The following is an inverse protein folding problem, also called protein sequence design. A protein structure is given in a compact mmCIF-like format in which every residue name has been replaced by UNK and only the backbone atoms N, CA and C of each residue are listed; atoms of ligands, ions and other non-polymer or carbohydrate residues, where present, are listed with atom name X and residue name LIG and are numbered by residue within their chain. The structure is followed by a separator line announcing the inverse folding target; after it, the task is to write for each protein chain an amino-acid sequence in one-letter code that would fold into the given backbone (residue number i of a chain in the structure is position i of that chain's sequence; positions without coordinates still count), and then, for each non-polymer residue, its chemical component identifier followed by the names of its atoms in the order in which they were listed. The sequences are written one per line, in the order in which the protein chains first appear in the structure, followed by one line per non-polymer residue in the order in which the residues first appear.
data_IF_672976332821
#
_entry.id   IF_672976332821
#
_cell.length_a   1.000
_cell.length_b   1.000
_cell.length_c   1.000
_cell.angle_alpha   90.00
_cell.angle_beta   90.00
_cell.angle_gamma   90.00
#
_symmetry.space_group_name_H-M   'P 1'
#
loop_
_entity.id
_entity.type
_entity.pdbx_description
1 polymer ?
#
# COMPACT_ATOMS: atom_id res chain seq x y z
N UNK A 1 -25.51 2.37 -12.13
CA UNK A 1 -24.19 1.67 -11.38
C UNK A 1 -23.12 1.21 -12.73
N UNK A 2 -22.62 1.85 -13.03
CA UNK A 2 -21.23 0.97 -14.05
C UNK A 2 -20.65 -0.17 -13.41
N UNK A 3 -20.52 -1.47 -14.31
CA UNK A 3 -20.17 -2.86 -13.85
C UNK A 3 -18.77 -2.54 -14.34
N UNK A 4 -17.62 -3.66 -13.38
CA UNK A 4 -16.60 -3.53 -14.00
C UNK A 4 -16.45 -5.02 -14.37
N UNK A 5 -17.07 -5.10 -14.56
CA UNK A 5 -16.93 -7.13 -15.56
C UNK A 5 -17.34 -6.86 -17.06
N UNK A 6 -17.69 -5.05 -17.60
CA UNK A 6 -18.38 -5.10 -18.97
C UNK A 6 -17.44 -4.22 -19.46
N UNK A 7 -17.05 -4.65 -20.56
CA UNK A 7 -15.95 -3.67 -21.18
C UNK A 7 -16.07 -2.20 -21.55
N UNK A 8 -17.68 -2.21 -21.68
CA UNK A 8 -18.65 -1.22 -22.38
C UNK A 8 -18.52 0.00 -21.18
N UNK A 9 -18.93 -0.71 -19.99
CA UNK A 9 -18.98 0.35 -18.96
C UNK A 9 -17.66 0.83 -18.27
N UNK A 10 -16.50 -0.17 -18.27
CA UNK A 10 -15.46 0.11 -18.25
C UNK A 10 -14.74 1.63 -19.27
N UNK A 11 -14.75 1.45 -20.25
CA UNK A 11 -15.05 2.57 -21.56
C UNK A 11 -15.35 3.88 -20.96
N UNK A 12 -16.96 3.31 -20.83
CA UNK A 12 -17.29 4.37 -20.17
C UNK A 12 -17.06 5.25 -19.34
N UNK A 13 -17.18 4.61 -18.37
CA UNK A 13 -16.25 4.72 -16.85
C UNK A 13 -15.09 5.90 -17.47
N UNK A 14 -14.16 5.57 -18.05
CA UNK A 14 -13.00 5.54 -18.13
C UNK A 14 -13.03 7.35 -19.26
N UNK A 15 -13.68 7.18 -20.62
CA UNK A 15 -14.13 8.88 -20.70
C UNK A 15 -14.40 9.66 -19.98
N UNK A 16 -15.43 9.48 -19.00
CA UNK A 16 -16.27 10.19 -18.09
C UNK A 16 -15.64 10.44 -17.22
N UNK A 17 -14.22 10.00 -16.64
CA UNK A 17 -13.59 10.49 -15.74
C UNK A 17 -11.97 11.37 -16.17
N UNK A 18 -11.91 10.90 -18.08
CA UNK A 18 -11.22 11.64 -18.73
C UNK A 18 -11.26 12.91 -18.52
N UNK A 19 -12.82 13.17 -18.74
CA UNK A 19 -13.43 13.97 -19.24
C UNK A 19 -13.55 15.45 -17.84
N UNK A 20 -13.98 14.41 -16.71
CA UNK A 20 -14.00 15.31 -15.20
C UNK A 20 -12.75 15.60 -15.35
N UNK A 21 -11.40 15.14 -15.28
CA UNK A 21 -10.11 15.65 -14.58
C UNK A 21 -10.03 16.58 -15.82
N UNK A 22 -10.44 16.70 -17.36
CA UNK A 22 -9.82 17.64 -18.32
C UNK A 22 -10.95 19.21 -17.97
N UNK A 23 -11.63 18.97 -17.52
CA UNK A 23 -12.79 19.79 -16.77
C UNK A 23 -12.93 20.33 -15.26
N UNK A 24 -12.27 19.74 -14.65
CA UNK A 24 -11.95 20.15 -13.37
C UNK A 24 -11.08 21.73 -13.30
N UNK A 25 -12.00 22.76 -12.64
CA UNK A 25 -11.26 24.08 -12.15
C UNK A 25 -10.38 24.05 -11.95
N UNK A 26 -9.73 23.26 -10.58
CA UNK A 26 -8.41 23.38 -10.47
C UNK A 26 -6.89 22.97 -11.24
N UNK A 27 -7.43 22.68 -12.82
CA UNK A 27 -6.45 22.56 -14.08
C UNK A 27 -6.51 23.51 -14.65
N UNK A 28 -7.45 24.54 -14.91
CA UNK A 28 -7.64 25.46 -15.15
C UNK A 28 -6.09 26.71 -15.80
N UNK A 29 -5.34 26.41 -14.89
CA UNK A 29 -3.96 27.03 -14.96
C UNK A 29 -3.15 26.29 -16.19
N UNK A 30 -3.90 25.13 -16.09
CA UNK A 30 -2.91 24.29 -17.70
C UNK A 30 -3.22 24.43 -18.65
N UNK A 31 -2.23 24.63 -19.35
CA UNK A 31 -2.61 24.09 -21.38
C UNK A 31 -3.23 23.29 -22.02
N UNK A 32 -4.19 23.06 -22.90
CA UNK A 32 -4.30 21.70 -23.84
C UNK A 32 -3.38 21.07 -23.35
N UNK A 33 -2.14 21.03 -24.33
CA UNK A 33 -1.08 20.50 -24.56
C UNK A 33 -1.28 19.95 -23.06
N UNK A 34 -0.50 20.47 -21.99
CA UNK A 34 -0.17 20.11 -20.52
C UNK A 34 -1.26 19.04 -20.01
N UNK A 35 -2.61 19.04 -20.31
CA UNK A 35 -3.31 18.68 -20.00
C UNK A 35 -3.61 17.11 -20.40
N UNK A 36 -3.65 17.35 -22.06
CA UNK A 36 -3.10 16.34 -22.81
C UNK A 36 -1.91 15.54 -22.64
N UNK A 37 -0.99 15.95 -22.01
CA UNK A 37 0.55 15.21 -21.51
C UNK A 37 -0.09 13.99 -20.15
N UNK A 38 -0.58 14.98 -19.54
CA UNK A 38 -1.20 14.75 -18.13
C UNK A 38 -2.19 13.67 -18.35
N UNK A 39 -2.79 13.52 -19.24
CA UNK A 39 -3.72 12.11 -19.44
C UNK A 39 -3.05 10.85 -20.27
N UNK A 40 -2.23 11.10 -21.31
CA UNK A 40 -1.04 10.10 -21.09
C UNK A 40 -0.53 9.76 -20.46
N UNK A 41 0.41 10.26 -19.66
CA UNK A 41 0.74 10.36 -18.08
C UNK A 41 0.08 8.45 -17.52
N UNK A 42 -0.96 9.38 -16.91
CA UNK A 42 -1.54 9.08 -16.63
C UNK A 42 -2.42 7.07 -17.07
N UNK A 43 -2.45 7.33 -18.39
CA UNK A 43 -2.92 6.25 -19.31
C UNK A 43 -1.68 5.29 -19.18
N UNK A 44 -1.13 5.81 -19.61
CA UNK A 44 0.43 4.60 -19.71
C UNK A 44 0.97 3.89 -18.56
N UNK A 45 -0.24 3.76 -17.31
CA UNK A 45 0.68 3.53 -16.24
C UNK A 45 0.42 1.82 -16.60
N UNK A 46 1.40 1.40 -16.93
CA UNK A 46 0.74 -0.02 -17.03
C UNK A 46 1.55 -1.04 -15.90
N UNK A 47 2.17 -0.76 -15.18
CA UNK A 47 2.22 -1.44 -13.45
C UNK A 47 1.30 -1.86 -12.94
N UNK A 48 0.83 -2.62 -12.79
CA UNK A 48 -1.31 -3.02 -11.89
C UNK A 48 -0.35 -2.88 -10.36
N UNK A 49 -1.63 -2.45 -9.85
CA UNK A 49 -1.39 -2.12 -8.45
C UNK A 49 -1.37 -3.67 -7.67
N UNK A 50 -0.09 -3.89 -6.85
CA UNK A 50 0.30 -4.99 -5.96
C UNK A 50 -1.46 -4.88 -4.93
N UNK A 51 -2.24 -5.33 -5.16
CA UNK A 51 -3.00 -5.84 -3.72
C UNK A 51 -3.17 -7.06 -3.51
N UNK A 52 -1.74 -6.74 -2.56
CA UNK A 52 -1.74 -8.20 -1.77
C UNK A 52 -3.70 -8.27 -0.91
N UNK A 53 -3.82 -9.53 -0.89
CA UNK A 53 -6.13 -9.78 0.13
C UNK A 53 -5.78 -9.87 1.36
N UNK A 54 -5.39 -8.74 2.19
CA UNK A 54 -5.26 -9.08 3.62
C UNK A 54 -6.83 -9.89 4.11
N UNK A 55 -8.00 -9.89 3.15
CA UNK A 55 -8.85 -10.27 3.95
C UNK A 55 -8.88 -12.25 4.72
N UNK A 56 -8.10 -13.26 3.70
CA UNK A 56 -7.96 -14.12 4.37
C UNK A 56 -7.37 -14.55 5.11
N UNK A 57 -5.93 -13.64 6.28
CA UNK A 57 -5.66 -13.86 7.06
C UNK A 57 -6.25 -13.29 8.24
N UNK A 58 -6.89 -12.12 7.72
CA UNK A 58 -8.19 -11.80 8.79
C UNK A 58 -9.03 -12.77 9.44
N UNK A 59 -9.63 -13.13 8.37
CA UNK A 59 -10.61 -14.36 8.88
C UNK A 59 -9.97 -15.63 9.40
N UNK A 60 -9.29 -15.81 8.92
CA UNK A 60 -8.37 -16.96 9.36
C UNK A 60 -8.06 -17.00 10.92
N UNK A 61 -7.24 -15.96 11.30
CA UNK A 61 -7.11 -15.10 12.68
C UNK A 61 -8.38 -15.03 13.75
N UNK A 62 -9.51 -14.71 13.01
CA UNK A 62 -10.38 -14.46 13.84
C UNK A 62 -11.50 -15.81 14.37
N UNK A 63 -11.10 -16.76 13.27
CA UNK A 63 -11.63 -17.90 13.49
C UNK A 63 -10.41 -19.16 14.45
N UNK A 64 -9.59 -18.78 14.67
CA UNK A 64 -8.57 -19.55 15.38
C UNK A 64 -8.86 -19.00 16.98
N UNK A 65 -9.21 -17.63 17.15
CA UNK A 65 -9.06 -17.07 18.19
C UNK A 65 -10.64 -17.32 18.75
N UNK A 66 -11.29 -17.17 17.92
CA UNK A 66 -12.93 -18.47 18.73
C UNK A 66 -12.50 -19.65 18.79
N UNK A 67 -12.18 -20.18 18.15
CA UNK A 67 -11.74 -21.74 18.32
C UNK A 67 -10.75 -21.84 19.77
N UNK A 68 -9.75 -20.99 20.61
CA UNK A 68 -9.17 -21.49 21.22
C UNK A 68 -10.23 -20.69 22.57
N UNK A 69 -10.98 -19.63 22.09
CA UNK A 69 -12.08 -19.33 23.14
C UNK A 69 -13.26 -20.08 23.79
N UNK A 70 -13.56 -21.04 22.35
CA UNK A 70 -14.71 -22.21 22.62
C UNK A 70 -13.98 -22.89 23.07
N UNK A 71 -12.52 -23.69 23.40
CA UNK A 71 -12.15 -24.48 23.88
C UNK A 71 -11.85 -24.66 25.29
N UNK A 72 -11.47 -22.93 25.87
CA UNK A 72 -11.35 -22.58 27.00
C UNK A 72 -12.50 -22.86 27.73
N UNK A 73 -14.16 -22.17 27.10
CA UNK A 73 -15.30 -22.94 27.68
C UNK A 73 -15.63 -23.91 27.87
N UNK A 74 -15.43 -24.82 27.16
CA UNK A 74 -15.72 -26.29 27.37
C UNK A 74 -14.74 -26.83 28.29
N UNK A 75 -13.74 -26.48 28.01
CA UNK A 75 -12.88 -26.80 29.40
C UNK A 75 -13.04 -26.87 31.09
N UNK A 76 -13.77 -24.94 31.09
CA UNK A 76 -14.21 -24.81 32.06
C UNK A 76 -15.50 -25.15 32.61
N UNK A 77 -16.77 -25.86 31.32
CA UNK A 77 -17.76 -26.27 31.96
C UNK A 77 -17.68 -27.65 31.93
N UNK A 78 -16.72 -28.40 31.75
CA UNK A 78 -15.98 -29.46 32.46
C UNK A 78 -15.78 -29.65 33.85
N UNK A 79 -14.93 -28.62 34.18
CA UNK A 79 -14.37 -28.38 35.20
C UNK A 79 -15.85 -28.23 36.93
N UNK A 80 -16.88 -27.52 35.87
CA UNK A 80 -18.09 -27.31 36.84
C UNK A 80 -19.26 -28.21 36.91
N UNK A 81 -18.81 -29.61 36.44
CA UNK A 81 -19.55 -30.52 36.64
C UNK A 81 -19.20 -30.97 37.94
N UNK A 82 -20.27 -31.28 38.72
CA UNK A 82 -20.18 -32.44 39.97
C UNK A 82 -19.48 -33.75 40.24
N UNK A 83 -19.32 -34.11 41.08
CA UNK A 83 -18.66 -35.51 41.56
C UNK A 83 -19.53 -36.58 40.32
N UNK A 84 -20.98 -37.00 40.99
CA UNK A 84 -21.92 -37.38 40.36
C UNK A 84 -21.81 -37.75 38.95
N UNK A 85 -21.76 -36.51 38.36
CA UNK A 85 -21.93 -36.01 36.97
C UNK A 85 -20.76 -36.79 36.01
N UNK A 86 -19.40 -36.25 36.71
CA UNK A 86 -18.15 -36.84 36.47
C UNK A 86 -18.00 -38.27 36.42
N UNK A 87 -18.28 -39.48 37.75
CA UNK A 87 -18.25 -40.40 37.61
C UNK A 87 -18.88 -40.97 36.62
N UNK A 88 -20.30 -40.68 36.15
CA UNK A 88 -21.04 -41.23 35.36
C UNK A 88 -20.78 -41.05 34.18
N UNK A 89 -19.62 -40.04 33.45
CA UNK A 89 -18.89 -39.39 32.76
C UNK A 89 -17.75 -40.66 32.08
N UNK A 90 -17.30 -41.05 33.35
CA UNK A 90 -16.11 -41.73 33.20
C UNK A 90 -16.31 -43.37 33.08
N UNK A 91 -17.52 -43.80 33.91
CA UNK A 91 -18.09 -45.11 33.77
C UNK A 91 -18.69 -45.16 32.68
N UNK A 92 -19.36 -44.50 31.85
CA UNK A 92 -19.95 -44.47 30.55
C UNK A 92 -19.12 -44.19 29.34
N UNK A 93 -17.66 -43.82 29.35
CA UNK A 93 -16.68 -43.74 28.55
C UNK A 93 -15.31 -44.47 29.14
N UNK A 94 -15.53 -45.97 29.78
CA UNK A 94 -14.51 -47.05 30.30
C UNK A 94 -13.54 -47.42 29.06
N UNK A 95 -13.67 -46.90 28.23
CA UNK A 95 -12.38 -46.85 27.17
C UNK A 95 -11.87 -45.81 25.91
N UNK A 96 -12.22 -44.60 26.16
CA UNK A 96 -11.80 -43.89 26.00
C UNK A 96 -11.05 -42.81 27.33
N UNK A 97 -10.77 -41.74 26.76
CA UNK A 97 -10.02 -40.39 27.70
C UNK A 97 -11.13 -39.96 28.27
N UNK A 98 -10.61 -40.28 30.09
CA UNK A 98 -10.96 -39.69 31.13
C UNK A 98 -11.95 -37.73 31.25
N UNK A 99 -12.52 -37.68 31.94
CA UNK A 99 -13.15 -36.44 32.26
C UNK A 99 -11.79 -35.17 32.15
N UNK A 100 -11.28 -35.43 32.91
CA UNK A 100 -9.43 -34.98 33.51
C UNK A 100 -8.65 -34.63 31.65
N UNK A 101 -8.13 -35.83 31.49
CA UNK A 101 -7.82 -35.80 30.27
C UNK A 101 -8.21 -34.92 28.94
N UNK A 102 -9.52 -35.01 28.79
CA UNK A 102 -10.50 -34.18 27.92
C UNK A 102 -10.27 -32.65 28.23
N UNK A 103 -10.20 -32.19 29.81
CA UNK A 103 -9.93 -30.62 29.71
C UNK A 103 -9.22 -30.23 29.77
N UNK A 104 -7.81 -31.07 29.95
CA UNK A 104 -6.20 -31.18 29.91
C UNK A 104 -6.09 -31.21 28.24
N UNK A 105 -6.51 -31.66 27.21
CA UNK A 105 -6.81 -31.74 26.41
C UNK A 105 -7.17 -30.07 25.64
N UNK A 106 -8.50 -30.18 25.61
CA UNK A 106 -9.37 -28.83 25.48
C UNK A 106 -7.70 -26.94 26.06
N UNK A 107 -7.17 -27.11 26.78
CA UNK A 107 -6.81 -26.13 27.22
C UNK A 107 -5.44 -26.67 26.83
N UNK A 108 -4.40 -27.25 26.23
CA UNK A 108 -3.91 -28.14 25.54
C UNK A 108 -3.94 -27.10 24.19
N UNK A 109 -5.23 -27.59 23.74
CA UNK A 109 -5.76 -26.93 22.03
C UNK A 109 -5.90 -25.63 22.15
N UNK A 110 -6.56 -25.01 23.14
CA UNK A 110 -6.40 -23.49 23.23
C UNK A 110 -5.26 -23.00 23.01
N UNK A 111 -4.31 -22.94 23.96
CA UNK A 111 -3.11 -22.61 23.94
C UNK A 111 -2.10 -22.61 22.81
N UNK A 112 -2.50 -23.90 22.01
CA UNK A 112 -1.55 -24.41 20.62
C UNK A 112 -2.50 -22.98 19.66
N UNK A 113 -3.57 -23.21 19.57
CA UNK A 113 -4.50 -22.23 18.30
C UNK A 113 -4.49 -21.04 19.17
N UNK A 114 -4.04 -20.65 20.43
CA UNK A 114 -3.34 -19.28 20.78
C UNK A 114 -1.92 -18.67 20.24
N UNK A 115 -1.37 -19.63 20.15
CA UNK A 115 0.18 -20.05 19.85
C UNK A 115 0.27 -19.67 18.37
N UNK A 116 -0.89 -20.33 17.33
CA UNK A 116 -0.40 -20.47 16.01
C UNK A 116 -1.15 -19.27 16.13
N UNK A 117 -2.07 -18.41 16.19
CA UNK A 117 -2.84 -17.60 16.32
C UNK A 117 -1.68 -15.81 16.48
N UNK A 118 -0.57 -16.36 17.14
CA UNK A 118 0.26 -15.36 17.36
C UNK A 118 1.38 -14.76 16.42
N UNK A 119 1.79 -16.35 15.90
CA UNK A 119 2.42 -15.79 14.99
C UNK A 119 2.15 -15.57 13.41
N UNK A 120 0.45 -15.53 13.55
CA UNK A 120 0.02 -15.26 12.35
C UNK A 120 -0.41 -13.56 12.58
N UNK A 121 -0.74 -13.24 13.67
CA UNK A 121 -0.24 -11.97 13.75
C UNK A 121 0.92 -11.15 13.18
N UNK A 122 2.34 -11.85 13.28
CA UNK A 122 3.90 -11.25 13.42
C UNK A 122 3.37 -11.48 11.71
N UNK A 123 3.09 -12.64 10.85
CA UNK A 123 3.05 -12.66 9.39
C UNK A 123 2.11 -11.42 9.22
N UNK A 124 0.92 -11.86 9.87
CA UNK A 124 -0.16 -10.27 9.10
C UNK A 124 0.54 -8.51 9.53
N UNK A 125 1.36 -8.89 10.54
CA UNK A 125 2.10 -7.31 10.80
C UNK A 125 3.38 -7.13 9.32
N UNK A 126 3.88 -8.23 9.11
CA UNK A 126 5.02 -8.02 7.79
C UNK A 126 4.38 -8.00 6.46
N UNK A 127 3.14 -9.02 6.37
CA UNK A 127 2.34 -8.69 5.14
C UNK A 127 2.25 -7.16 4.73
N UNK A 128 1.05 -6.86 5.95
CA UNK A 128 0.73 -5.43 5.96
C UNK A 128 1.72 -4.22 5.41
N UNK A 129 2.99 -4.58 6.01
CA UNK A 129 4.04 -3.40 6.06
C UNK A 129 4.33 -3.81 4.19
N UNK A 130 4.43 -4.59 4.12
CA UNK A 130 4.76 -4.90 2.33
C UNK A 130 3.98 -4.16 1.77
N UNK A 131 2.44 -4.82 2.03
CA UNK A 131 1.57 -3.95 1.62
C UNK A 131 1.32 -2.63 1.21
N UNK A 132 1.88 -1.62 2.50
CA UNK A 132 2.02 -0.40 2.78
C UNK A 132 2.79 -0.05 1.67
N UNK A 133 4.00 -1.02 1.96
CA UNK A 133 5.40 -0.26 1.15
C UNK A 133 5.00 -0.21 -0.48
N UNK A 134 4.53 -1.85 -1.09
CA UNK A 134 4.19 -2.07 -2.69
C UNK A 134 3.08 -0.79 -2.59
N UNK A 135 1.84 -0.19 -1.91
CA UNK A 135 1.24 0.92 -2.02
C UNK A 135 2.03 2.05 -2.16
N UNK A 136 3.14 2.39 -1.59
CA UNK A 136 3.70 3.37 -1.36
C UNK A 136 4.72 3.46 -2.81
N UNK A 137 5.17 2.32 -3.12
CA UNK A 137 6.43 2.52 -4.19
C UNK A 137 5.50 2.78 -5.65
N UNK A 138 4.16 2.02 -5.52
CA UNK A 138 3.39 2.60 -6.21
C UNK A 138 2.78 4.08 -6.86
N UNK A 139 2.54 4.56 -5.74
CA UNK A 139 2.09 6.22 -5.56
C UNK A 139 3.09 7.08 -5.84
N UNK A 140 4.35 7.03 -4.82
CA UNK A 140 5.42 7.73 -5.31
C UNK A 140 5.56 8.34 -6.91
N UNK A 141 5.73 8.01 -7.73
CA UNK A 141 6.10 8.35 -9.04
C UNK A 141 4.59 9.27 -9.69
N UNK A 142 3.58 8.85 -9.20
CA UNK A 142 2.04 8.93 -9.52
C UNK A 142 2.11 10.14 -9.12
N UNK A 143 2.50 11.05 -7.69
CA UNK A 143 1.86 11.86 -6.67
C UNK A 143 3.05 12.85 -7.34
N UNK A 144 4.32 12.34 -7.93
CA UNK A 144 5.39 13.09 -8.12
C UNK A 144 4.90 13.74 -9.35
N UNK A 145 4.22 13.23 -10.07
CA UNK A 145 4.31 14.00 -11.50
C UNK A 145 2.42 14.34 -11.12
N UNK A 146 2.00 14.47 -10.32
CA UNK A 146 0.99 14.85 -9.94
C UNK A 146 0.95 16.36 -9.90
N UNK A 147 1.99 16.44 -8.46
CA UNK A 147 2.87 17.67 -8.05
C UNK A 147 3.64 18.58 -9.26
N UNK A 148 4.17 17.79 -10.33
CA UNK A 148 4.81 18.84 -11.51
C UNK A 148 3.86 19.39 -12.08
N UNK A 149 2.55 18.72 -12.54
CA UNK A 149 1.65 19.61 -12.80
C UNK A 149 0.56 20.70 -12.05
N UNK A 150 1.16 20.93 -11.18
CA UNK A 150 0.69 22.08 -9.79
C UNK A 150 -0.70 21.43 -9.17
N UNK A 151 -1.34 20.31 -9.27
CA UNK A 151 -2.51 19.92 -8.97
C UNK A 151 -2.05 19.29 -7.22
N UNK A 152 -3.25 20.07 -6.46
CA UNK A 152 -3.18 19.92 -5.02
C UNK A 152 -3.18 18.49 -4.70
N UNK A 153 -2.90 17.82 -3.89
CA UNK A 153 -2.92 16.30 -3.46
C UNK A 153 -3.94 16.33 -2.21
N UNK A 154 -4.56 17.08 -1.98
CA UNK A 154 -5.96 17.36 -1.11
C UNK A 154 -6.63 16.08 -1.56
N UNK A 155 -6.98 15.47 -0.01
CA UNK A 155 -7.83 14.52 0.18
C UNK A 155 -9.52 14.70 0.34
N UNK A 156 -10.66 13.88 0.11
CA UNK A 156 -11.55 14.37 0.55
C UNK A 156 -11.95 12.91 1.08
N UNK A 157 -12.54 12.81 2.53
CA UNK A 157 -12.61 11.28 3.19
C UNK A 157 -14.05 10.89 3.25
N UNK A 158 -14.86 11.67 2.70
CA UNK A 158 -16.70 11.56 2.54
C UNK A 158 -17.22 10.52 1.75
N UNK A 159 -16.41 9.72 0.60
CA UNK A 159 -16.66 8.61 0.55
C UNK A 159 -17.38 7.50 1.00
N UNK A 160 -18.56 6.89 0.51
CA UNK A 160 -18.87 5.37 1.46
C UNK A 160 -18.27 4.71 0.70
N UNK A 161 -17.04 3.79 1.53
CA UNK A 161 -16.40 2.59 1.24
C UNK A 161 -17.53 1.60 0.57
N UNK A 162 -16.99 1.07 -1.22
CA UNK A 162 -17.80 -0.16 -1.06
C UNK A 162 -17.94 -1.20 -0.48
N UNK A 163 -17.00 -1.30 0.68
CA UNK A 163 -17.28 -2.39 1.68
C UNK A 163 -18.68 -2.41 2.81
N UNK A 164 -19.11 -1.09 2.59
CA UNK A 164 -20.20 -1.30 3.22
C UNK A 164 -21.68 -1.78 2.55
N UNK A 165 -21.60 -1.51 1.69
CA UNK A 165 -22.49 -2.13 0.65
C UNK A 165 -22.54 -3.21 -0.80
N UNK A 166 -21.29 -4.15 -0.49
CA UNK A 166 -20.77 -5.36 -0.52
C UNK A 166 -22.31 -6.32 0.45
N UNK A 167 -22.85 -6.59 -0.45
CA UNK A 167 -24.15 -7.66 0.11
C UNK A 167 -23.03 -8.96 -0.28
N UNK A 168 -23.01 -9.93 0.97
CA UNK A 168 -22.28 -11.36 1.00
C UNK A 168 -22.79 -12.47 -0.18
N UNK A 169 -23.15 -12.01 -1.24
CA UNK A 169 -24.17 -12.89 -2.31
C UNK A 169 -24.00 -12.25 -3.59
N UNK A 170 -23.50 -11.10 -3.57
CA UNK A 170 -23.35 -10.48 -4.98
C UNK A 170 -22.05 -10.56 -5.43
N UNK A 171 -21.93 -11.60 -6.64
CA UNK A 171 -20.88 -11.72 -7.73
C UNK A 171 -20.24 -10.15 -8.31
N UNK A 172 -21.39 -9.32 -8.40
CA UNK A 172 -21.09 -8.15 -9.17
C UNK A 172 -20.56 -6.96 -9.18
N UNK A 173 -19.03 -6.60 -9.02
CA UNK A 173 -18.36 -5.83 -8.73
C UNK A 173 -18.27 -4.51 -9.64
N UNK A 174 -19.17 -3.40 -8.99
CA UNK A 174 -19.32 -1.90 -9.80
C UNK A 174 -17.96 -0.96 -9.93
N UNK A 175 -17.94 0.05 -10.73
CA UNK A 175 -17.54 0.61 -10.52
C UNK A 175 -17.66 2.10 -9.79
N UNK A 176 -16.84 2.94 -9.39
CA UNK A 176 -17.20 4.21 -8.61
C UNK A 176 -18.14 5.29 -9.14
N UNK A 177 -18.59 6.27 -8.08
CA UNK A 177 -19.44 7.17 -9.26
C UNK A 177 -18.23 8.75 -9.56
N UNK A 178 -17.99 8.72 -10.69
CA UNK A 178 -17.05 10.11 -11.23
C UNK A 178 -18.00 11.34 -10.49
N UNK A 179 -18.98 11.22 -10.45
CA UNK A 179 -19.76 12.73 -10.28
C UNK A 179 -19.47 12.76 -8.49
N UNK A 180 -19.17 12.16 -7.61
CA UNK A 180 -18.87 12.55 -6.28
C UNK A 180 -17.83 13.46 -5.67
N UNK A 181 -17.62 14.35 -5.11
CA UNK A 181 -17.14 15.16 -4.58
C UNK A 181 -15.57 14.76 -4.69
N UNK A 182 -15.28 14.35 -5.35
CA UNK A 182 -13.67 13.63 -5.58
C UNK A 182 -12.53 14.38 -6.37
N UNK A 183 -11.50 15.16 -5.71
CA UNK A 183 -10.80 16.26 -5.56
C UNK A 183 -9.66 15.78 -7.09
N UNK A 184 -8.91 17.11 -7.75
CA UNK A 184 -8.39 16.66 -9.38
C UNK A 184 -7.35 15.32 -8.84
N UNK A 185 -6.70 15.35 -8.22
CA UNK A 185 -5.78 14.82 -7.38
C UNK A 185 -5.87 12.85 -7.21
N UNK A 186 -7.06 12.63 -6.57
CA UNK A 186 -8.26 11.77 -6.52
C UNK A 186 -8.60 11.37 -7.95
N UNK A 187 -9.18 11.88 -8.69
CA UNK A 187 -9.78 11.72 -10.09
C UNK A 187 -8.24 11.25 -11.14
N UNK A 188 -7.45 11.85 -11.14
CA UNK A 188 -6.11 11.53 -11.69
C UNK A 188 -5.62 10.04 -10.92
N UNK A 189 -5.35 9.89 -9.76
CA UNK A 189 -4.94 8.63 -9.36
C UNK A 189 -6.10 7.53 -9.42
N UNK A 190 -7.70 7.80 -9.96
CA UNK A 190 -8.35 6.97 -10.41
C UNK A 190 -8.15 6.25 -11.80
N UNK A 191 -7.90 7.48 -12.41
CA UNK A 191 -7.45 7.00 -13.63
C UNK A 191 -5.99 6.49 -14.00
N UNK A 192 -5.16 5.96 -13.25
CA UNK A 192 -3.73 5.64 -13.57
C UNK A 192 -4.40 4.12 -12.78
N UNK A 193 -4.88 4.07 -11.81
CA UNK A 193 -5.39 2.68 -11.33
C UNK A 193 -6.24 1.82 -12.50
N UNK A 194 -7.21 2.81 -12.67
CA UNK A 194 -8.45 2.13 -14.09
C UNK A 194 -7.46 1.61 -15.05
N UNK A 195 -6.64 2.65 -15.93
CA UNK A 195 -5.07 2.09 -16.66
C UNK A 195 -4.66 1.47 -16.37
N UNK A 196 -4.04 0.75 -15.24
CA UNK A 196 -2.92 -0.26 -14.38
C UNK A 196 -4.71 -1.31 -14.60
N UNK A 197 -5.20 -1.71 -15.10
CA UNK A 197 -6.18 -2.48 -14.62
C UNK A 197 -6.11 -3.55 -13.55
N UNK A 198 -5.74 -2.58 -12.19
CA UNK A 198 -6.31 -2.47 -11.11
C UNK A 198 -7.49 -2.54 -10.71
N UNK A 199 -7.74 -4.06 -9.94
CA UNK A 199 -8.86 -4.75 -8.86
C UNK A 199 -9.70 -3.86 -8.02
N UNK A 200 -10.55 -3.92 -7.62
CA UNK A 200 -11.38 -3.32 -6.29
C UNK A 200 -11.00 -1.66 -6.92
N UNK A 201 -11.49 -0.95 -7.88
CA UNK A 201 -10.95 0.70 -8.14
C UNK A 201 -12.55 1.25 -6.92
N UNK A 202 -11.86 1.99 -6.21
CA UNK A 202 -12.73 2.73 -5.16
C UNK A 202 -12.04 4.07 -4.81
N UNK A 203 -13.51 4.98 -4.30
CA UNK A 203 -12.30 6.49 -3.46
C UNK A 203 -11.79 6.59 -2.31
N UNK A 204 -11.81 5.78 -1.48
CA UNK A 204 -10.91 5.18 -0.46
C UNK A 204 -9.36 4.64 -1.04
N UNK A 205 -9.22 3.92 -1.83
CA UNK A 205 -8.13 3.25 -2.62
C UNK A 205 -7.42 4.43 -2.55
N UNK A 206 -7.77 5.28 -3.63
CA UNK A 206 -7.09 6.94 -4.37
C UNK A 206 -6.40 7.29 -3.02
N UNK A 207 -7.40 7.66 -1.78
CA UNK A 207 -7.28 8.41 -0.46
C UNK A 207 -6.27 7.45 0.05
N UNK A 208 -6.40 6.05 -0.02
CA UNK A 208 -5.03 5.49 0.61
C UNK A 208 -3.56 6.00 0.01
N UNK A 209 -3.43 5.79 -1.00
CA UNK A 209 -2.44 5.91 -2.54
C UNK A 209 -1.47 7.38 -1.86
N UNK A 210 -2.80 8.29 -2.04
CA UNK A 210 -2.10 10.09 -1.78
C UNK A 210 -1.45 9.98 -0.80
N UNK A 211 -2.37 9.92 0.78
CA UNK A 211 -1.45 9.70 1.99
C UNK A 211 -0.21 9.02 2.12
N UNK A 212 -0.30 7.81 1.05
CA UNK A 212 1.26 7.39 1.55
C UNK A 212 2.50 8.02 0.73
N UNK A 213 1.95 8.39 -1.07
CA UNK A 213 2.52 9.25 -1.50
C UNK A 213 3.57 10.26 -1.37
N UNK A 214 2.58 11.28 -0.59
CA UNK A 214 2.28 12.29 -0.18
C UNK A 214 4.01 12.85 0.47
N UNK A 215 3.81 12.15 1.97
CA UNK A 215 5.09 12.70 2.66
C UNK A 215 6.31 12.18 1.83
N UNK A 216 5.80 10.89 1.19
CA UNK A 216 7.42 10.47 0.24
C UNK A 216 7.94 11.50 -0.84
N UNK A 217 7.12 12.03 -1.49
CA UNK A 217 7.40 13.24 -2.39
C UNK A 217 7.79 14.52 -1.64
N UNK A 218 6.79 14.80 -0.51
CA UNK A 218 7.79 15.97 0.53
C UNK A 218 8.76 15.87 0.82
N UNK A 219 9.68 14.42 1.08
CA UNK A 219 10.73 14.06 2.04
C UNK A 219 11.27 14.22 0.72
N UNK A 220 11.45 13.77 -0.25
CA UNK A 220 12.51 14.03 -1.48
C UNK A 220 12.73 14.51 -1.82
N UNK A 221 11.59 16.27 -1.91
CA UNK A 221 11.76 17.29 -2.71
C UNK A 221 12.45 18.40 -1.29
N UNK A 222 12.74 17.75 -0.34
CA UNK A 222 13.04 18.46 1.53
C UNK A 222 14.48 17.86 0.91
N UNK A 223 15.11 16.43 1.00
CA UNK A 223 16.31 16.19 0.53
C UNK A 223 16.58 16.63 -0.32
N UNK A 224 16.35 16.93 -2.09
CA UNK A 224 16.81 17.01 -2.98
C UNK A 224 17.46 19.05 -2.41
N UNK A 225 16.57 20.21 -1.92
CA UNK A 225 16.66 21.33 -2.01
C UNK A 225 18.04 21.32 -0.57
N UNK A 226 17.95 20.03 0.17
CA UNK A 226 19.27 19.93 1.16
C UNK A 226 20.72 19.76 0.12
N UNK A 227 20.39 18.67 -0.84
CA UNK A 227 21.48 18.24 -1.74
C UNK A 227 22.04 19.77 -2.88
N UNK A 228 21.37 20.27 -3.02
CA UNK A 228 21.48 21.29 -3.78
C UNK A 228 21.95 22.53 -3.20
N UNK A 229 21.61 22.65 -2.13
CA UNK A 229 22.33 24.34 -1.29
C UNK A 229 23.83 23.79 -1.00
N UNK A 230 24.14 22.26 -0.64
CA UNK A 230 25.33 21.54 -0.08
C UNK A 230 26.15 21.56 -1.61
N UNK A 231 25.54 20.98 -2.85
CA UNK A 231 26.51 21.46 -3.91
C UNK A 231 26.25 23.07 -4.37
N UNK A 232 25.80 23.71 -4.19
CA UNK A 232 25.89 25.39 -4.42
C UNK A 232 27.25 25.95 -3.18
N UNK A 233 27.14 25.30 -2.34
CA UNK A 233 28.23 25.35 -0.80
C UNK A 233 29.57 24.59 -1.47
N UNK A 234 29.38 23.68 -2.02
CA UNK A 234 30.58 23.26 -2.09
C UNK A 234 31.35 24.04 -3.36
N UNK A 235 30.55 24.12 -4.68
CA UNK A 235 30.77 24.10 -5.84
C UNK A 235 32.33 25.05 -5.64
N UNK A 236 32.66 25.94 -4.88
CA UNK A 236 33.67 26.89 -4.98
C UNK A 236 35.02 26.06 -4.32
N UNK A 237 34.75 24.86 -3.21
CA UNK A 237 35.95 24.17 -3.07
C UNK A 237 36.38 23.27 -3.89
N UNK A 238 35.24 22.58 -4.43
CA UNK A 238 35.21 22.03 -5.51
C UNK A 238 36.05 22.50 -6.80
N UNK A 239 35.65 23.65 -7.37
CA UNK A 239 36.63 24.19 -7.99
C UNK A 239 37.78 24.65 -7.71
N UNK A 240 38.51 25.16 -7.10
CA UNK A 240 39.86 25.36 -6.03
C UNK A 240 40.72 24.06 -5.89
N UNK A 241 40.07 22.88 -5.93
CA UNK A 241 40.65 21.37 -5.65
C UNK A 241 40.73 21.12 -7.46
N UNK A 242 40.41 21.28 -8.14
CA UNK A 242 40.52 21.10 -9.39
C UNK A 242 41.33 22.26 -10.30
N UNK A 243 41.21 23.43 -9.62
CA UNK A 243 42.13 24.24 -10.21
C UNK A 243 43.52 24.06 -9.57
N UNK A 244 43.70 23.77 -8.55
CA UNK A 244 45.16 23.34 -8.21
C UNK A 244 45.34 21.72 -8.20
N UNK A 245 44.91 20.87 -8.66
CA UNK A 245 45.26 19.81 -9.26
C UNK A 245 45.55 19.90 -11.18
N UNK A 246 44.82 20.73 -11.45
CA UNK A 246 45.54 21.46 -13.15
C UNK A 246 47.02 21.93 -12.97
N UNK A 247 46.62 22.82 -12.21
CA UNK A 247 48.31 23.08 -11.64
C UNK A 247 49.72 22.28 -11.88
N UNK A 248 49.19 21.21 -10.46
CA UNK A 248 50.65 20.21 -10.38
C UNK A 248 50.61 18.87 -11.48
N UNK A 249 49.08 18.63 -12.47
CA UNK A 249 49.33 17.89 -13.37
C UNK A 249 50.53 18.67 -14.71
N UNK A 250 50.36 19.96 -15.06
CA UNK A 250 51.01 21.12 -15.67
C UNK A 250 52.86 20.60 -14.92
N UNK A 251 52.73 21.09 -14.14
CA UNK A 251 53.80 20.52 -13.54
C UNK A 251 54.66 19.49 -13.33
N UNK A 252 53.87 18.39 -13.33
CA UNK A 252 54.32 17.53 -13.34
C UNK A 252 54.39 16.74 -15.10
N UNK A 253 54.01 17.35 -16.12
CA UNK A 253 54.03 16.85 -17.52
C UNK A 253 55.74 17.54 -17.70
N UNK A 254 56.08 19.17 -17.57
CA UNK A 254 57.00 19.97 -17.73
C UNK A 254 58.40 19.29 -16.93
N UNK A 255 58.08 18.32 -15.79
CA UNK A 255 59.15 18.05 -15.14
C UNK A 255 59.45 16.48 -16.18
N UNK A 256 58.80 16.11 -16.60
CA UNK A 256 58.79 14.34 -17.54
C UNK A 256 59.80 14.91 -18.95
N UNK A 257 59.40 15.67 -19.43
CA UNK A 257 59.71 16.09 -21.05
C UNK A 257 61.31 16.57 -20.69
N UNK A 258 61.37 17.40 -19.50
CA UNK A 258 63.15 17.87 -19.12
C UNK A 258 64.03 16.25 -18.90
N UNK A 259 63.17 15.12 -18.47
CA UNK A 259 64.38 13.80 -18.24
C UNK A 259 64.31 13.22 -19.24
N UNK A 260 63.97 13.63 -20.17
CA UNK A 260 64.21 12.87 -21.75
C UNK A 260 64.95 13.47 -22.58
N UNK A 261 66.09 14.76 -22.58
CA UNK A 261 67.03 15.34 -23.14
C UNK A 261 67.84 15.61 -22.40
N UNK A 262 68.62 14.41 -21.93
CA UNK A 262 69.93 14.64 -21.52
C UNK A 262 70.89 13.17 -22.15
N UNK A 263 71.55 13.79 -23.30
CA UNK A 263 72.34 12.58 -24.12
C UNK A 263 73.37 11.58 -23.35
#
# INVERSE_FOLDING_TARGET
MLRSDNDIDQEQFRSQLIESILVHPSLDHLSPDRKASLIEFLTDQKTALIVTDGSQTQIRLRALRKAAADSKRLAHSLKLLNKFDADIFDLTNSGKSDLSERTKSLEKTAQELETIAQHLVEETSLHARKAKMLRAFYALPLITKIHEYGISTNIRNDFVSKSAYSQPNESTQYLPDIHSNATASMRCVMLALHSSKSKNLDWSLTVSLIKLGKPLVEKTVMQNKIFSEIEEFMTPYVNQLFYAMSLTADSLETHTDEKKSSP
#
